data_IF_820702955612
#
_entry.id   IF_820702955612
#
_cell.length_a   1.000
_cell.length_b   1.000
_cell.length_c   1.000
_cell.angle_alpha   90.00
_cell.angle_beta   90.00
_cell.angle_gamma   90.00
#
_symmetry.space_group_name_H-M   'P 1'
#
loop_
_entity.id
_entity.type
_entity.pdbx_description
1 polymer ?
#
# COMPACT_ATOMS: atom_id res chain seq x y z
N UNK A 1 -13.18 12.46 -3.28
CA UNK A 1 -13.65 12.99 -1.90
C UNK A 1 -12.69 14.42 -1.82
N UNK A 2 -11.17 14.41 -1.87
CA UNK A 2 -10.53 15.72 -1.73
C UNK A 2 -10.51 16.51 -2.66
N UNK A 3 -10.22 15.78 -4.18
CA UNK A 3 -10.45 16.40 -5.05
C UNK A 3 -11.76 16.94 -5.46
N UNK A 4 -12.75 16.87 -4.77
CA UNK A 4 -14.38 16.92 -5.01
C UNK A 4 -14.70 18.93 -4.48
N UNK A 5 -13.35 18.69 -3.78
CA UNK A 5 -13.49 19.80 -3.26
C UNK A 5 -12.74 21.27 -3.80
N UNK A 6 -13.36 22.06 -4.27
CA UNK A 6 -12.22 23.00 -5.78
C UNK A 6 -11.37 24.28 -5.20
N UNK A 7 -11.54 24.38 -4.14
CA UNK A 7 -9.79 25.13 -3.27
C UNK A 7 -9.28 23.89 -3.25
N UNK A 8 -9.37 22.18 -3.22
CA UNK A 8 -7.84 21.80 -3.63
C UNK A 8 -7.62 21.45 -5.05
N UNK A 9 -8.77 21.31 -5.61
CA UNK A 9 -8.19 21.49 -7.14
C UNK A 9 -7.92 22.51 -8.10
N UNK A 10 -7.50 24.18 -6.77
CA UNK A 10 -6.73 24.95 -7.58
C UNK A 10 -5.50 24.74 -7.03
N UNK A 11 -5.37 24.42 -5.41
CA UNK A 11 -4.37 24.17 -4.35
C UNK A 11 -3.10 23.39 -5.40
N UNK A 12 -3.68 22.46 -5.58
CA UNK A 12 -2.81 21.17 -6.80
C UNK A 12 -2.43 21.87 -8.29
N UNK A 13 -3.37 22.58 -8.78
CA UNK A 13 -2.53 23.51 -10.21
C UNK A 13 -2.02 24.27 -9.78
N UNK A 14 -2.04 24.93 -8.53
CA UNK A 14 -1.02 25.82 -8.39
C UNK A 14 0.36 25.13 -7.77
N UNK A 15 0.37 24.03 -7.11
CA UNK A 15 1.46 23.57 -7.11
C UNK A 15 2.27 22.84 -8.61
N UNK A 16 1.66 22.34 -9.14
CA UNK A 16 1.56 21.85 -10.67
C UNK A 16 2.57 22.89 -11.17
N UNK A 17 2.07 23.72 -11.35
CA UNK A 17 2.61 25.42 -11.96
C UNK A 17 3.70 25.62 -11.76
N UNK A 18 4.08 24.90 -10.15
CA UNK A 18 5.67 25.63 -9.40
C UNK A 18 5.13 27.17 -8.63
N UNK A 19 4.01 27.71 -8.47
CA UNK A 19 3.83 28.77 -8.07
C UNK A 19 3.75 28.46 -6.43
N UNK A 20 3.71 27.74 -5.87
CA UNK A 20 3.86 27.50 -4.27
C UNK A 20 5.26 27.33 -3.45
N UNK A 21 5.56 27.88 -2.26
CA UNK A 21 6.44 27.71 -2.00
C UNK A 21 6.19 27.13 -0.70
N UNK A 22 7.68 26.35 0.31
CA UNK A 22 6.81 25.34 1.45
C UNK A 22 6.66 27.17 2.30
N UNK A 23 6.16 26.37 3.38
CA UNK A 23 5.17 25.10 3.88
C UNK A 23 4.07 24.33 2.76
N UNK A 24 3.56 25.52 1.84
CA UNK A 24 2.26 25.42 1.06
C UNK A 24 2.76 24.27 0.38
N UNK A 25 3.64 23.78 -0.25
CA UNK A 25 3.73 22.68 -0.76
C UNK A 25 4.23 20.92 -0.36
N UNK A 26 4.35 21.20 0.90
CA UNK A 26 4.52 20.30 1.86
C UNK A 26 3.17 19.02 1.46
N UNK A 27 2.21 19.31 1.61
CA UNK A 27 1.21 18.38 0.95
C UNK A 27 0.87 17.69 -0.03
N UNK A 28 1.54 18.11 -0.96
CA UNK A 28 1.95 17.23 -2.06
C UNK A 28 3.43 16.77 -2.84
N UNK A 29 3.68 16.54 -1.63
CA UNK A 29 5.20 16.30 -1.61
C UNK A 29 5.26 14.98 -0.94
N UNK A 30 6.35 14.41 -0.98
CA UNK A 30 6.33 13.03 -0.42
C UNK A 30 6.32 13.10 1.07
N UNK A 31 5.82 12.47 1.59
CA UNK A 31 6.03 12.67 3.30
C UNK A 31 7.12 11.65 3.96
N UNK A 32 7.84 12.18 4.75
CA UNK A 32 8.49 12.07 5.52
C UNK A 32 8.11 10.68 6.42
N UNK A 33 9.34 10.00 6.71
CA UNK A 33 8.84 8.69 7.70
C UNK A 33 8.40 9.04 8.57
N UNK A 34 8.95 9.83 9.40
CA UNK A 34 8.58 10.38 10.76
C UNK A 34 8.13 11.91 10.77
N UNK A 35 6.80 12.41 11.55
CA UNK A 35 7.15 13.52 12.09
C UNK A 35 6.48 13.93 13.14
N UNK A 36 7.59 15.15 13.54
CA UNK A 36 7.39 15.35 15.31
C UNK A 36 7.31 16.91 15.51
N UNK A 37 6.37 17.68 15.89
CA UNK A 37 5.89 18.36 16.20
C UNK A 37 5.88 19.41 18.02
N UNK A 38 6.44 20.41 18.05
CA UNK A 38 6.58 21.34 19.31
C UNK A 38 4.52 21.76 18.97
N UNK A 39 4.10 21.65 19.77
CA UNK A 39 2.45 21.89 19.74
C UNK A 39 2.11 22.96 20.28
N UNK A 40 3.54 23.74 21.45
CA UNK A 40 3.60 25.07 21.49
C UNK A 40 4.21 26.35 21.02
N UNK A 41 4.92 25.64 20.67
CA UNK A 41 5.64 26.87 19.38
C UNK A 41 5.39 26.95 17.96
N UNK A 42 5.00 25.63 17.76
CA UNK A 42 4.57 25.13 16.15
C UNK A 42 2.79 24.98 16.04
N UNK A 43 2.06 26.05 16.48
CA UNK A 43 0.40 25.79 16.34
C UNK A 43 -0.11 24.64 15.21
N UNK A 44 0.70 25.30 14.32
CA UNK A 44 0.10 24.45 12.94
C UNK A 44 1.05 23.25 12.17
N UNK A 45 1.80 22.65 13.25
CA UNK A 45 2.62 21.75 12.74
C UNK A 45 3.46 21.85 11.60
N UNK A 46 3.62 22.47 11.24
CA UNK A 46 4.78 22.71 9.62
C UNK A 46 6.03 22.56 10.25
N UNK A 47 7.28 22.72 11.19
CA UNK A 47 8.64 22.59 11.73
C UNK A 47 8.78 21.00 12.02
N UNK A 48 8.76 20.41 11.15
CA UNK A 48 9.19 18.91 11.46
C UNK A 48 10.32 18.49 11.98
N UNK A 49 10.75 17.92 13.81
CA UNK A 49 11.75 18.37 14.83
C UNK A 49 12.50 16.90 14.26
N UNK A 50 11.88 15.68 13.62
CA UNK A 50 12.41 14.31 13.27
C UNK A 50 13.62 14.19 13.09
N UNK A 51 14.29 15.19 12.58
CA UNK A 51 15.77 15.44 12.09
C UNK A 51 16.58 16.42 13.21
N UNK A 52 16.11 16.51 13.76
CA UNK A 52 16.48 17.35 15.07
C UNK A 52 17.13 16.97 15.65
N UNK A 53 19.04 16.97 16.08
CA UNK A 53 20.00 16.02 17.05
C UNK A 53 18.99 16.88 18.01
N UNK A 54 18.45 17.41 18.61
CA UNK A 54 17.95 18.01 20.21
C UNK A 54 16.69 17.12 20.39
N UNK A 55 16.02 16.75 19.52
CA UNK A 55 14.61 16.32 20.20
C UNK A 55 14.84 14.80 19.35
N UNK A 56 16.01 14.27 19.18
CA UNK A 56 16.14 12.51 19.14
C UNK A 56 15.74 11.82 20.51
N UNK A 57 16.13 12.53 21.16
CA UNK A 57 15.57 11.20 22.33
C UNK A 57 14.05 11.50 23.25
N UNK A 58 13.29 12.70 22.43
CA UNK A 58 12.03 12.44 22.47
C UNK A 58 11.21 12.02 21.50
N UNK A 59 12.01 12.19 20.34
CA UNK A 59 11.47 11.12 19.13
C UNK A 59 11.19 9.29 19.17
N UNK A 60 12.84 9.24 20.36
CA UNK A 60 12.65 7.80 20.58
C UNK A 60 11.67 6.99 21.55
N UNK A 61 11.89 8.36 22.50
CA UNK A 61 10.49 7.40 23.31
C UNK A 61 9.16 7.59 22.91
N UNK A 62 8.68 8.56 22.17
CA UNK A 62 7.23 8.39 22.05
C UNK A 62 7.06 7.14 20.14
N UNK A 63 8.16 6.93 20.23
CA UNK A 63 8.05 6.14 18.91
C UNK A 63 7.91 4.74 19.71
N UNK A 64 9.05 4.74 20.50
CA UNK A 64 8.67 3.18 21.76
C UNK A 64 7.49 3.15 22.75
N UNK A 65 6.84 4.13 23.04
CA UNK A 65 5.53 4.04 23.59
C UNK A 65 4.43 3.38 22.60
N UNK A 66 4.57 4.21 21.09
CA UNK A 66 4.07 4.12 20.33
C UNK A 66 3.79 2.08 19.85
N UNK A 67 5.42 1.67 19.67
CA UNK A 67 5.50 0.27 18.88
C UNK A 67 4.69 -0.36 20.74
N UNK A 68 5.08 0.07 21.72
CA UNK A 68 4.50 -0.88 22.83
C UNK A 68 3.05 -0.66 22.87
N UNK A 69 2.36 0.15 22.85
CA UNK A 69 1.20 0.15 22.42
C UNK A 69 0.43 -0.54 21.54
N UNK A 70 0.74 -0.78 19.61
CA UNK A 70 0.99 -1.78 19.09
C UNK A 70 0.74 -3.25 19.42
N UNK A 71 1.92 -3.44 20.27
CA UNK A 71 2.06 -4.96 20.42
C UNK A 71 1.40 -4.96 21.83
N UNK A 72 0.78 -4.21 22.75
CA UNK A 72 -0.27 -4.59 23.59
C UNK A 72 -1.81 -4.52 23.52
N UNK A 73 -1.70 -3.94 22.60
CA UNK A 73 -3.28 -3.71 21.72
C UNK A 73 -3.39 -4.83 20.61
N UNK A 74 -2.35 -5.92 19.78
CA UNK A 74 -1.90 -6.79 19.02
C UNK A 74 -2.81 -6.22 17.75
N UNK A 75 -2.38 -4.71 17.13
CA UNK A 75 -3.03 -3.99 16.25
C UNK A 75 -3.16 -5.03 15.23
N UNK A 76 -4.10 -5.56 14.66
CA UNK A 76 -4.30 -5.81 13.44
C UNK A 76 -4.27 -5.12 11.70
N UNK A 77 -3.80 -3.65 12.27
CA UNK A 77 -3.88 -2.83 11.18
C UNK A 77 -2.52 -3.13 10.04
N UNK A 78 -1.42 -3.90 11.00
CA UNK A 78 -0.26 -4.09 9.65
C UNK A 78 -0.08 -5.97 9.35
N UNK A 79 -1.77 -6.35 8.97
CA UNK A 79 -2.31 -7.36 8.60
C UNK A 79 -2.59 -6.94 7.14
N UNK A 80 -2.70 -7.64 6.40
CA UNK A 80 -3.50 -7.42 4.86
C UNK A 80 -4.84 -7.59 5.15
N UNK A 81 -5.83 -6.96 4.77
CA UNK A 81 -7.17 -6.68 5.40
C UNK A 81 -7.71 -7.98 4.25
N UNK A 82 -7.61 -8.58 3.06
CA UNK A 82 -7.81 -9.69 2.54
C UNK A 82 -7.35 -10.78 3.42
N UNK A 83 -6.51 -10.79 4.29
CA UNK A 83 -6.04 -12.01 5.03
C UNK A 83 -6.33 -11.63 6.48
N UNK A 84 -7.02 -10.98 6.79
CA UNK A 84 -7.93 -10.62 8.13
C UNK A 84 -9.03 -11.59 8.06
N UNK A 85 -9.87 -11.28 7.10
CA UNK A 85 -11.43 -11.65 6.42
C UNK A 85 -10.83 -13.30 5.89
N UNK A 86 -10.06 -13.52 5.06
CA UNK A 86 -9.71 -14.90 4.84
C UNK A 86 -9.65 -15.80 6.28
N UNK A 87 -8.46 -15.42 7.02
CA UNK A 87 -8.25 -15.95 8.60
C UNK A 87 -9.37 -16.29 9.28
N UNK A 88 -10.23 -14.97 9.36
CA UNK A 88 -10.94 -15.26 10.25
C UNK A 88 -12.56 -16.09 10.19
N UNK A 89 -12.40 -16.28 8.76
CA UNK A 89 -13.07 -17.69 8.23
C UNK A 89 -14.68 -16.89 8.86
N UNK A 90 -15.18 -15.83 9.19
CA UNK A 90 -16.38 -15.22 9.71
C UNK A 90 -16.59 -14.88 11.01
N UNK A 91 -15.19 -15.41 11.78
CA UNK A 91 -15.15 -14.90 12.94
C UNK A 91 -14.78 -13.78 13.47
N UNK A 92 -14.35 -13.01 14.24
CA UNK A 92 -13.84 -11.98 14.82
C UNK A 92 -12.44 -11.95 14.58
N UNK A 93 -12.03 -10.60 13.78
CA UNK A 93 -10.81 -10.23 13.69
C UNK A 93 -9.86 -10.12 14.66
N UNK A 94 -10.63 -9.87 16.07
CA UNK A 94 -9.78 -10.22 17.32
C UNK A 94 -9.18 -11.52 18.02
N UNK A 95 -9.85 -12.42 17.05
CA UNK A 95 -9.37 -13.76 17.40
C UNK A 95 -8.04 -14.17 16.81
N UNK A 96 -8.17 -13.70 15.76
CA UNK A 96 -6.66 -13.62 14.51
C UNK A 96 -5.51 -13.00 15.57
N UNK A 97 -6.18 -11.42 15.96
CA UNK A 97 -5.15 -10.57 16.34
C UNK A 97 -4.44 -11.43 17.49
N UNK A 98 -5.43 -12.31 18.90
CA UNK A 98 -5.02 -12.62 19.70
C UNK A 98 -4.02 -13.84 19.04
N UNK A 99 -4.21 -14.50 18.08
CA UNK A 99 -3.35 -15.79 17.53
C UNK A 99 -1.57 -15.95 17.46
N UNK A 100 -0.65 -16.05 18.66
CA UNK A 100 0.51 -15.59 18.23
C UNK A 100 0.97 -16.17 16.66
N UNK A 101 0.71 -17.84 16.72
CA UNK A 101 1.13 -18.59 15.37
C UNK A 101 1.28 -17.58 14.20
N UNK A 102 -0.43 -17.27 13.45
CA UNK A 102 -1.10 -16.98 12.19
C UNK A 102 -0.64 -15.35 12.78
N UNK A 103 -0.45 -14.32 14.28
CA UNK A 103 0.16 -13.18 14.03
C UNK A 103 1.37 -13.33 14.81
N UNK A 104 2.13 -13.23 14.39
CA UNK A 104 3.54 -13.12 14.93
C UNK A 104 3.95 -11.61 14.96
N UNK A 105 3.10 -10.64 15.60
CA UNK A 105 3.15 -9.10 15.43
C UNK A 105 4.43 -8.61 15.85
N UNK A 106 5.29 -8.89 16.55
CA UNK A 106 6.54 -7.99 16.51
C UNK A 106 7.75 -8.36 15.25
N UNK A 107 7.18 -9.53 14.78
CA UNK A 107 8.19 -9.70 13.40
C UNK A 107 7.83 -8.58 12.44
N UNK A 108 5.97 -8.99 12.06
CA UNK A 108 5.50 -8.40 11.00
C UNK A 108 5.67 -6.81 10.82
N UNK A 109 5.78 -6.23 12.43
CA UNK A 109 6.09 -4.71 12.90
C UNK A 109 7.34 -4.22 12.16
N UNK A 110 8.32 -5.18 12.28
CA UNK A 110 9.66 -4.92 12.07
C UNK A 110 9.76 -4.69 10.57
N UNK A 111 9.24 -5.47 9.95
CA UNK A 111 9.00 -5.33 8.31
C UNK A 111 8.38 -4.46 7.79
N UNK A 112 7.17 -4.54 8.60
CA UNK A 112 6.27 -3.13 8.24
C UNK A 112 7.59 -1.58 8.43
N UNK A 113 8.19 -1.37 9.60
CA UNK A 113 8.90 0.14 10.13
C UNK A 113 10.04 -0.25 9.10
N UNK A 114 10.65 -1.13 8.23
CA UNK A 114 11.50 -1.48 7.05
C UNK A 114 10.89 -1.01 6.20
N UNK A 115 10.03 -0.84 5.97
CA UNK A 115 9.12 -1.15 4.68
C UNK A 115 8.57 0.66 4.70
N UNK A 116 8.85 1.45 5.68
CA UNK A 116 8.01 2.41 6.06
C UNK A 116 9.34 3.62 6.76
N UNK A 117 10.42 3.30 6.67
CA UNK A 117 11.35 4.00 6.95
C UNK A 117 12.31 5.06 6.33
N UNK A 118 11.83 4.54 5.27
CA UNK A 118 12.08 5.79 4.16
C UNK A 118 13.42 5.76 3.77
N UNK A 119 14.67 4.95 4.69
CA UNK A 119 15.87 4.65 4.42
C UNK A 119 16.17 4.03 2.94
N UNK A 120 16.72 4.16 2.41
CA UNK A 120 17.55 2.82 1.75
C UNK A 120 18.52 1.76 1.94
N UNK A 121 18.88 1.97 3.20
CA UNK A 121 19.45 0.80 4.00
C UNK A 121 17.85 -0.39 4.18
N UNK A 122 18.29 -2.03 4.36
CA UNK A 122 17.89 -2.86 4.47
C UNK A 122 17.19 -3.56 3.65
N UNK A 123 17.64 -2.99 2.44
CA UNK A 123 17.19 -3.85 1.06
C UNK A 123 17.47 -4.96 0.80
N UNK A 124 18.69 -5.92 1.46
CA UNK A 124 18.41 -7.29 1.62
C UNK A 124 18.00 -7.86 2.41
N UNK A 125 17.28 -7.45 3.33
CA UNK A 125 16.33 -7.71 4.46
C UNK A 125 15.07 -8.41 3.76
N UNK A 126 14.64 -6.98 3.15
CA UNK A 126 13.10 -6.67 2.23
C UNK A 126 13.30 -7.95 1.24
N UNK A 127 14.45 -8.05 0.76
CA UNK A 127 14.60 -8.94 -0.24
C UNK A 127 14.51 -10.76 0.25
N UNK A 128 14.87 -10.26 1.90
CA UNK A 128 14.81 -12.08 2.63
C UNK A 128 13.67 -12.27 2.86
N UNK A 129 12.65 -11.19 3.24
CA UNK A 129 11.59 -11.29 3.74
C UNK A 129 10.57 -11.66 2.85
N UNK A 130 10.90 -11.89 1.33
CA UNK A 130 9.76 -12.48 0.64
C UNK A 130 9.89 -13.96 0.44
N UNK A 131 10.43 -14.41 1.26
CA UNK A 131 11.19 -15.65 1.23
C UNK A 131 10.47 -16.26 2.83
N UNK A 132 9.45 -15.79 3.84
CA UNK A 132 9.10 -15.59 5.17
C UNK A 132 7.73 -16.67 4.98
N UNK A 133 7.86 -17.73 5.98
CA UNK A 133 6.88 -18.60 6.32
C UNK A 133 5.60 -17.71 6.67
N UNK A 134 5.55 -16.75 6.88
CA UNK A 134 4.77 -15.28 7.59
C UNK A 134 4.41 -14.85 5.99
N UNK A 135 2.98 -14.76 5.05
CA UNK A 135 2.70 -13.89 4.80
C UNK A 135 2.39 -12.38 4.56
N UNK A 136 2.03 -12.21 5.88
CA UNK A 136 2.01 -10.46 6.35
C UNK A 136 3.34 -9.85 6.44
N UNK A 137 4.50 -11.00 6.68
CA UNK A 137 6.02 -10.76 6.14
C UNK A 137 6.56 -10.01 5.16
N UNK A 138 6.41 -10.95 4.41
CA UNK A 138 5.95 -11.12 2.71
C UNK A 138 5.83 -9.89 2.06
N UNK A 139 4.36 -9.78 2.60
CA UNK A 139 3.47 -8.58 2.17
C UNK A 139 4.19 -7.03 2.70
N UNK A 140 4.77 -6.85 3.77
CA UNK A 140 5.50 -5.90 3.89
C UNK A 140 6.82 -5.62 3.40
N UNK A 141 7.47 -6.90 2.69
CA UNK A 141 8.40 -6.87 2.23
C UNK A 141 8.60 -6.21 0.87
N UNK A 142 7.41 -6.93 0.09
CA UNK A 142 6.92 -6.41 -1.41
C UNK A 142 6.81 -5.24 -1.28
N UNK A 143 6.04 -4.60 -0.53
CA UNK A 143 5.28 -2.83 -0.38
C UNK A 143 6.68 -2.05 0.04
N UNK A 144 7.87 -2.50 0.92
CA UNK A 144 8.88 -1.68 0.98
C UNK A 144 9.68 -1.68 -0.40
N UNK A 145 9.86 -2.74 -1.12
CA UNK A 145 10.55 -2.79 -2.27
C UNK A 145 9.73 -1.70 -3.51
N UNK A 146 8.57 -2.05 -3.08
CA UNK A 146 7.65 -0.72 -3.88
C UNK A 146 7.62 0.64 -3.69
N UNK A 147 7.67 0.93 -2.18
CA UNK A 147 8.07 2.07 -2.21
C UNK A 147 9.47 3.01 -2.56
N UNK A 148 10.32 1.86 -2.31
CA UNK A 148 11.61 2.33 -2.37
C UNK A 148 11.85 2.60 -3.75
N UNK A 149 10.79 2.01 -4.99
CA UNK A 149 11.02 2.73 -6.48
C UNK A 149 11.53 1.48 -7.39
N UNK A 150 12.72 2.08 -8.32
CA UNK A 150 12.54 1.42 -9.43
C UNK A 150 14.26 0.64 -8.98
N UNK A 151 15.00 1.00 -8.71
CA UNK A 151 16.20 0.45 -8.15
C UNK A 151 16.16 -0.84 -7.33
N UNK A 152 15.35 -0.77 -6.37
CA UNK A 152 15.07 -1.75 -5.27
C UNK A 152 14.44 -2.47 -6.10
N UNK A 153 13.41 -2.35 -7.06
CA UNK A 153 12.53 -3.50 -7.44
C UNK A 153 13.79 -4.42 -8.47
N UNK A 154 14.34 -3.50 -9.06
CA UNK A 154 15.35 -3.87 -10.17
C UNK A 154 15.89 -5.22 -9.81
N UNK A 155 16.58 -4.33 -8.70
CA UNK A 155 17.73 -5.59 -7.18
C UNK A 155 16.76 -6.85 -7.23
N UNK A 156 15.39 -7.02 -6.88
CA UNK A 156 14.59 -7.81 -6.24
C UNK A 156 13.73 -8.53 -7.49
N UNK A 157 14.15 -8.20 -8.78
CA UNK A 157 13.53 -8.68 -9.72
C UNK A 157 13.23 -10.48 -9.64
N UNK A 158 14.17 -11.19 -9.68
CA UNK A 158 13.53 -12.39 -9.55
C UNK A 158 12.71 -12.61 -8.14
N UNK A 159 13.07 -12.82 -6.85
CA UNK A 159 12.49 -13.01 -5.75
C UNK A 159 10.56 -12.23 -6.17
N UNK A 160 10.60 -10.67 -6.73
CA UNK A 160 9.55 -10.24 -6.95
C UNK A 160 8.80 -10.80 -8.14
N UNK A 161 9.43 -11.82 -8.81
CA UNK A 161 8.95 -12.45 -9.97
C UNK A 161 8.13 -13.76 -9.55
N UNK A 162 8.81 -14.50 -8.82
CA UNK A 162 8.45 -15.30 -7.87
C UNK A 162 7.27 -15.21 -6.59
N UNK A 163 7.37 -14.31 -6.34
CA UNK A 163 5.91 -13.33 -5.89
C UNK A 163 4.95 -13.34 -6.53
N UNK A 164 4.71 -13.30 -7.61
CA UNK A 164 3.55 -13.16 -8.64
C UNK A 164 2.78 -14.63 -8.23
N UNK A 165 3.56 -15.69 -8.25
CA UNK A 165 2.99 -17.02 -7.46
C UNK A 165 2.54 -17.13 -5.85
N UNK A 166 3.15 -16.34 -5.26
CA UNK A 166 2.46 -16.24 -3.98
C UNK A 166 1.53 -17.54 -3.28
N UNK A 167 0.94 -17.65 -2.15
CA UNK A 167 -0.02 -18.38 -1.76
C UNK A 167 -1.02 -17.21 -1.28
N UNK A 168 -0.52 -16.28 -0.58
CA UNK A 168 -1.29 -14.93 -0.42
C UNK A 168 -1.52 -14.44 -1.75
N UNK A 169 -2.81 -14.42 -1.48
CA UNK A 169 -3.51 -13.10 -3.03
C UNK A 169 -2.60 -11.71 -2.83
N UNK A 170 -2.94 -11.15 -1.40
CA UNK A 170 -2.19 -9.98 -1.15
C UNK A 170 -0.75 -9.63 -2.18
N UNK A 171 0.21 -10.48 -1.29
CA UNK A 171 1.32 -10.66 -1.84
C UNK A 171 1.35 -10.83 -3.40
N UNK A 172 0.87 -11.16 -3.87
CA UNK A 172 0.69 -11.28 -5.46
C UNK A 172 0.35 -9.99 -5.95
N UNK A 173 -0.48 -9.33 -5.64
CA UNK A 173 -1.11 -7.99 -5.64
C UNK A 173 0.44 -7.02 -5.84
N UNK A 174 0.65 -6.92 -4.69
CA UNK A 174 1.74 -5.73 -4.45
C UNK A 174 3.00 -6.31 -5.56
N UNK A 175 3.70 -7.10 -5.14
CA UNK A 175 4.30 -7.56 -6.23
C UNK A 175 4.11 -7.50 -7.49
N UNK A 176 2.93 -7.92 -7.83
CA UNK A 176 2.32 -6.93 -9.28
C UNK A 176 2.63 -5.76 -9.93
N UNK A 177 2.05 -5.15 -8.73
CA UNK A 177 2.22 -3.56 -8.72
C UNK A 177 3.42 -3.19 -8.68
N UNK A 178 4.82 -3.79 -8.26
CA UNK A 178 5.88 -3.26 -7.82
C UNK A 178 6.50 -3.59 -9.59
N UNK A 179 6.56 -4.49 -10.00
CA UNK A 179 6.57 -5.07 -11.59
C UNK A 179 5.90 -4.15 -12.33
N UNK A 180 5.08 -4.31 -12.16
CA UNK A 180 4.02 -3.51 -13.39
C UNK A 180 4.24 -1.84 -13.30
N UNK A 181 5.12 -1.47 -12.11
CA UNK A 181 5.61 0.03 -12.55
C UNK A 181 6.78 -0.21 -13.06
N UNK A 182 7.63 -0.60 -12.65
CA UNK A 182 9.42 -0.55 -12.68
C UNK A 182 10.12 -2.00 -12.92
N UNK A 183 9.22 -2.82 -13.54
CA UNK A 183 9.52 -3.70 -14.26
C UNK A 183 9.97 -3.95 -15.64
N UNK A 184 10.45 -4.91 -16.85
CA UNK A 184 10.89 -4.54 -17.77
C UNK A 184 9.26 -5.37 -18.50
N UNK A 185 9.44 -5.02 -19.92
CA UNK A 185 7.82 -5.17 -20.61
C UNK A 185 7.18 -6.65 -20.51
N UNK A 186 8.01 -7.71 -20.28
CA UNK A 186 7.36 -8.65 -20.10
C UNK A 186 6.92 -9.10 -18.58
N UNK A 187 7.86 -8.77 -17.71
CA UNK A 187 7.12 -8.41 -16.23
C UNK A 187 6.49 -7.73 -16.03
N UNK A 188 6.22 -6.55 -16.12
CA UNK A 188 5.25 -5.63 -16.63
C UNK A 188 3.28 -6.32 -17.38
N UNK A 189 3.94 -6.95 -18.30
CA UNK A 189 2.70 -7.94 -19.11
C UNK A 189 2.02 -8.85 -17.90
N UNK A 190 3.35 -10.12 -17.35
CA UNK A 190 2.84 -10.95 -16.63
C UNK A 190 1.72 -9.89 -15.07
N UNK A 191 2.38 -8.94 -14.43
CA UNK A 191 1.93 -8.31 -13.57
C UNK A 191 0.40 -7.66 -13.37
N UNK A 192 0.08 -7.10 -14.84
CA UNK A 192 -1.19 -6.88 -15.40
C UNK A 192 -1.54 -7.92 -15.17
N UNK A 193 -0.95 -9.09 -15.71
CA UNK A 193 -2.49 -10.34 -16.08
C UNK A 193 -2.81 -10.91 -14.73
N UNK A 194 -1.18 -10.93 -13.71
CA UNK A 194 -1.98 -11.12 -12.48
C UNK A 194 -2.70 -10.22 -11.50
N UNK A 195 -2.67 -9.18 -11.86
CA UNK A 195 -3.52 -8.00 -11.20
C UNK A 195 -5.15 -7.99 -11.91
N UNK A 196 -5.29 -8.30 -13.08
CA UNK A 196 -6.56 -8.35 -13.75
C UNK A 196 -7.14 -10.08 -13.31
N UNK A 197 -6.02 -11.30 -13.13
CA UNK A 197 -7.10 -12.50 -12.93
C UNK A 197 -7.47 -12.61 -11.33
N UNK A 198 -7.26 -11.40 -10.39
CA UNK A 198 -7.74 -11.00 -8.65
C UNK A 198 -8.74 -10.47 -8.70
N UNK A 199 -8.66 -9.30 -9.99
CA UNK A 199 -9.81 -8.13 -9.58
C UNK A 199 -11.27 -8.53 -9.60
N UNK A 200 -11.64 -10.13 -9.98
CA UNK A 200 -12.75 -10.48 -9.40
C UNK A 200 -13.37 -10.76 -8.16
N UNK A 201 -14.64 -9.85 -7.63
CA UNK A 201 -14.83 -10.03 -6.52
C UNK A 201 -15.82 -11.20 -6.18
N UNK A 202 -16.65 -11.66 -7.09
CA UNK A 202 -17.14 -12.73 -6.63
C UNK A 202 -16.30 -14.13 -6.62
N UNK A 203 -15.08 -14.01 -7.07
CA UNK A 203 -14.47 -15.05 -7.47
C UNK A 203 -13.17 -15.07 -6.16
N UNK A 204 -12.37 -13.97 -6.00
CA UNK A 204 -11.07 -13.79 -4.94
C UNK A 204 -11.67 -13.12 -3.66
N UNK A 205 -12.61 -12.84 -3.35
CA UNK A 205 -13.48 -11.62 -2.75
C UNK A 205 -12.84 -9.99 -2.72
N UNK A 206 -14.12 -9.18 -2.43
CA UNK A 206 -13.99 -8.03 -2.51
C UNK A 206 -12.68 -7.05 -1.92
N UNK A 207 -11.99 -7.74 -1.18
CA UNK A 207 -10.36 -7.21 -0.62
C UNK A 207 -9.66 -7.26 -1.73
N UNK A 208 -9.54 -8.37 -2.14
CA UNK A 208 -8.05 -9.14 -3.05
C UNK A 208 -8.99 -8.33 -4.59
N UNK A 209 -10.04 -8.19 -5.02
CA UNK A 209 -10.23 -7.61 -5.90
C UNK A 209 -9.97 -5.70 -5.73
N UNK A 210 -10.13 -5.26 -4.83
CA UNK A 210 -10.02 -3.57 -4.61
C UNK A 210 -8.71 -3.69 -4.87
N UNK A 211 -7.64 -4.21 -3.79
CA UNK A 211 -6.10 -4.01 -3.96
C UNK A 211 -5.63 -4.47 -5.66
N UNK A 212 -6.30 -5.29 -5.63
CA UNK A 212 -5.87 -5.69 -7.23
C UNK A 212 -5.96 -4.55 -8.49
N UNK A 213 -7.44 -3.74 -8.08
CA UNK A 213 -8.02 -2.88 -9.02
C UNK A 213 -6.82 -1.24 -8.68
N UNK A 214 -6.73 -1.50 -7.72
CA UNK A 214 -5.97 -0.22 -7.02
C UNK A 214 -4.47 0.03 -7.26
N UNK A 215 -3.99 -1.79 -7.69
CA UNK A 215 -2.59 -1.81 -8.17
C UNK A 215 -2.50 -1.65 -9.49
N UNK A 216 -3.68 -1.91 -10.75
CA UNK A 216 -3.64 -1.66 -12.16
C UNK A 216 -4.16 0.34 -12.22
N UNK A 217 -4.88 0.60 -11.58
CA UNK A 217 -5.15 2.42 -11.37
C UNK A 217 -3.29 2.55 -11.21
N UNK A 218 -2.73 2.43 -10.02
CA UNK A 218 -1.23 2.86 -9.97
C UNK A 218 -0.49 3.13 -10.83
N UNK A 219 -0.84 1.68 -12.35
CA UNK A 219 0.33 1.48 -14.00
C UNK A 219 -0.21 2.82 -14.69
N UNK A 220 0.27 3.06 -15.31
CA UNK A 220 0.02 3.87 -17.04
C UNK A 220 -0.63 3.38 -17.76
N UNK A 221 -1.56 4.32 -18.17
CA UNK A 221 -2.50 3.68 -19.41
C UNK A 221 -2.16 2.77 -20.16
N UNK A 222 -0.79 2.91 -20.82
CA UNK A 222 -0.13 2.27 -22.08
C UNK A 222 -0.36 0.91 -20.97
N UNK A 223 0.03 0.35 -19.97
CA UNK A 223 0.56 -0.73 -19.38
C UNK A 223 -0.95 -1.43 -19.30
N UNK A 224 -2.08 -0.82 -18.94
CA UNK A 224 -3.21 -1.60 -18.76
C UNK A 224 -4.26 -1.77 -19.78
N UNK A 225 -4.24 -0.72 -20.88
CA UNK A 225 -4.60 -1.07 -22.26
C UNK A 225 -5.12 -2.23 -22.87
N UNK A 226 -4.20 -3.19 -22.40
CA UNK A 226 -4.36 -4.18 -23.02
C UNK A 226 -5.49 -5.17 -22.24
N UNK A 227 -5.72 -5.05 -21.00
CA UNK A 227 -6.94 -5.55 -20.21
C UNK A 227 -8.10 -4.73 -19.88
N UNK A 228 -8.13 -3.48 -20.93
CA UNK A 228 -9.56 -3.11 -20.41
C UNK A 228 -10.54 -3.41 -21.16
N UNK A 229 -10.54 -4.45 -22.06
CA UNK A 229 -12.29 -5.39 -22.17
C UNK A 229 -12.03 -6.11 -20.82
N UNK A 230 -11.01 -6.72 -20.20
CA UNK A 230 -11.40 -7.96 -18.97
C UNK A 230 -12.29 -7.02 -17.78
N UNK A 231 -11.60 -5.91 -17.68
CA UNK A 231 -11.80 -4.87 -16.80
C UNK A 231 -13.50 -4.45 -16.71
N UNK A 232 -13.91 -4.51 -18.38
CA UNK A 232 -15.08 -3.41 -18.08
C UNK A 232 -16.04 -5.21 -17.88
N UNK A 233 -15.66 -5.88 -18.05
CA UNK A 233 -16.17 -7.33 -18.10
C UNK A 233 -16.66 -7.94 -15.85
N UNK A 234 -15.75 -7.33 -15.80
CA UNK A 234 -15.73 -7.68 -14.18
C UNK A 234 -16.88 -7.47 -13.61
N UNK A 235 -17.60 -8.79 -12.86
CA UNK A 235 -19.02 -8.33 -11.84
C UNK A 235 -19.05 -7.52 -10.93
N UNK A 236 -19.53 -6.13 -11.41
CA UNK A 236 -19.47 -4.77 -10.95
C UNK A 236 -20.51 -4.96 -9.29
N UNK A 237 -21.35 -5.87 -8.99
CA UNK A 237 -22.34 -6.32 -8.48
C UNK A 237 -22.20 -7.30 -7.25
N UNK A 238 -22.25 -7.54 -6.26
CA UNK A 238 -21.88 -9.04 -5.58
C UNK A 238 -22.70 -8.85 -4.14
N UNK A 239 -24.35 -9.48 -4.31
CA UNK A 239 -25.51 -9.41 -3.28
C UNK A 239 -24.77 -9.93 -2.12
N UNK A 240 -23.64 -10.70 -2.16
CA UNK A 240 -23.32 -11.94 -0.75
C UNK A 240 -22.47 -10.46 0.12
N UNK A 241 -22.19 -9.24 -0.32
CA UNK A 241 -21.54 -8.17 0.32
C UNK A 241 -22.20 -7.46 0.98
N UNK A 242 -21.88 -7.09 2.00
CA UNK A 242 -22.35 -6.11 2.82
C UNK A 242 -22.40 -4.76 2.10
N UNK A 243 -23.81 -4.12 2.68
CA UNK A 243 -23.97 -2.83 1.72
C UNK A 243 -23.28 -2.22 1.48
N UNK A 244 -22.03 -1.82 2.63
CA UNK A 244 -20.75 -0.61 2.45
C UNK A 244 -20.17 -0.96 1.34
N UNK A 245 -19.60 -2.52 1.47
CA UNK A 245 -19.00 -2.65 0.45
C UNK A 245 -18.88 -2.77 -0.80
N UNK A 246 -20.42 -3.08 -1.13
CA UNK A 246 -21.20 -3.03 -2.89
C UNK A 246 -20.62 -2.27 -3.69
N UNK A 247 -20.31 -0.43 -3.56
CA UNK A 247 -19.54 -0.04 -4.75
C UNK A 247 -18.49 0.08 -4.62
N UNK A 248 -17.69 -0.31 -4.14
CA UNK A 248 -16.27 0.04 -4.28
C UNK A 248 -15.80 -0.43 -5.59
N UNK A 249 -15.67 -2.05 -5.64
CA UNK A 249 -15.15 -1.98 -7.00
C UNK A 249 -16.15 -1.52 -8.49
N UNK A 250 -17.08 -1.59 -8.03
CA UNK A 250 -17.97 -0.77 -9.70
C UNK A 250 -16.96 0.38 -9.72
N UNK A 251 -16.75 1.66 -8.53
CA UNK A 251 -16.21 3.10 -8.12
C UNK A 251 -14.70 2.77 -8.87
N UNK A 252 -13.73 1.87 -8.51
CA UNK A 252 -12.49 1.61 -9.32
C UNK A 252 -12.39 1.24 -10.47
N UNK A 253 -13.42 0.31 -10.57
CA UNK A 253 -13.56 0.31 -12.28
C UNK A 253 -14.35 1.57 -13.24
N UNK A 254 -14.46 2.12 -12.67
CA UNK A 254 -15.31 3.81 -13.36
C UNK A 254 -13.59 4.28 -13.47
N UNK A 255 -13.61 4.82 -12.02
CA UNK A 255 -12.23 5.50 -11.93
C UNK A 255 -11.09 4.67 -13.16
N UNK A 256 -11.28 3.54 -13.66
CA UNK A 256 -9.81 3.31 -14.66
C UNK A 256 -10.24 3.46 -15.87
N UNK A 257 -11.52 3.08 -16.10
CA UNK A 257 -11.97 3.53 -17.69
C UNK A 257 -12.18 5.05 -17.40
N UNK A 258 -12.27 5.84 -17.23
CA UNK A 258 -12.41 7.16 -17.07
C UNK A 258 -10.88 7.27 -17.54
N UNK A 259 -9.90 6.74 -16.37
CA UNK A 259 -8.26 7.31 -16.95
C UNK A 259 -7.45 6.83 -17.91
N UNK A 260 -8.61 5.33 -18.82
CA UNK A 260 -8.07 4.89 -19.97
C UNK A 260 -8.61 5.81 -21.46
N UNK A 261 -9.69 6.89 -20.84
CA UNK A 261 -10.59 7.55 -21.94
C UNK A 261 -9.91 8.87 -21.79
N UNK A 262 -8.98 9.24 -21.12
CA UNK A 262 -8.47 10.53 -21.04
C UNK A 262 -7.21 10.16 -21.97
N UNK A 263 -6.81 11.00 -23.05
CA UNK A 263 -6.02 11.13 -24.16
C UNK A 263 -5.18 12.39 -24.13
#
# INVERSE_FOLDING_TARGET
>A
YMFQTPTTQVWKKMYDAGKLTPPQTYFWETKPAEELYDLEADLDEINNLAQSDEHQDILKELRQAQQQKILEIRDLGFMPEAEIHSLSDGGAPYLIGQNKELYPLKKILAMAELASSGMQDGQGELVAGLDDQNSAVRYWAAMGLLMRGEDAVKQAHDALLKSLKDSSKSVRCIAAEALGKYGDAQESKAAVQTLISLANQNQDGVYVAMLALNGLDKLSNEKVAPVKARIAELPLKNPKLDKRLQSYVARLVERIEEKQSQK
#
